data_IF_820919948518
#
_entry.id   IF_820919948518
#
_cell.length_a   1.000
_cell.length_b   1.000
_cell.length_c   1.000
_cell.angle_alpha   90.00
_cell.angle_beta   90.00
_cell.angle_gamma   90.00
#
_symmetry.space_group_name_H-M   'P 1'
#
loop_
_entity.id
_entity.type
_entity.pdbx_description
1 polymer ?
#
# COMPACT_ATOMS: atom_id res chain seq x y z
N UNK A 1 10.98 15.78 -13.55
CA UNK A 1 9.85 15.05 -13.23
C UNK A 1 10.51 13.46 -13.57
N UNK A 2 10.86 13.01 -14.48
CA UNK A 2 11.56 11.92 -14.79
C UNK A 2 12.17 11.28 -13.65
N UNK A 3 12.34 11.44 -12.33
CA UNK A 3 13.21 11.02 -11.33
C UNK A 3 12.18 10.18 -10.58
N UNK A 4 10.74 10.93 -10.72
CA UNK A 4 9.74 10.21 -9.54
C UNK A 4 9.58 8.83 -9.80
N UNK A 5 8.99 9.05 -11.40
CA UNK A 5 8.29 7.60 -11.85
C UNK A 5 9.49 6.95 -11.31
N UNK A 6 11.02 6.98 -11.13
CA UNK A 6 11.54 5.70 -11.13
C UNK A 6 11.40 5.13 -10.06
N UNK A 7 11.43 6.60 -8.95
CA UNK A 7 11.32 6.08 -7.40
C UNK A 7 9.98 5.47 -7.26
N UNK A 8 9.04 5.49 -7.90
CA UNK A 8 7.72 5.06 -7.69
C UNK A 8 7.63 3.88 -8.18
N UNK A 9 8.43 3.11 -9.16
CA UNK A 9 8.71 1.70 -9.57
C UNK A 9 9.12 1.21 -8.66
N UNK A 10 10.57 1.76 -8.09
CA UNK A 10 11.41 0.71 -7.43
C UNK A 10 10.69 0.64 -6.07
N UNK A 11 10.20 1.57 -5.14
CA UNK A 11 8.98 1.28 -4.15
C UNK A 11 8.14 0.33 -4.19
N UNK A 12 7.21 0.63 -5.79
CA UNK A 12 6.61 -0.54 -5.94
C UNK A 12 6.91 -2.24 -6.22
N UNK A 13 8.31 -2.24 -6.47
CA UNK A 13 8.79 -3.27 -6.96
C UNK A 13 9.17 -3.83 -5.39
N UNK A 14 9.41 -3.23 -4.47
CA UNK A 14 10.22 -3.53 -3.18
C UNK A 14 8.90 -4.00 -2.52
N UNK A 15 7.55 -3.41 -2.58
CA UNK A 15 6.36 -3.72 -1.31
C UNK A 15 5.55 -5.11 -2.11
N UNK A 16 5.82 -4.77 -3.78
CA UNK A 16 5.14 -6.10 -4.69
C UNK A 16 5.51 -7.70 -4.38
N UNK A 17 7.07 -7.55 -3.86
CA UNK A 17 7.84 -8.93 -4.32
C UNK A 17 7.28 -9.47 -2.72
N UNK A 18 7.25 -8.52 -1.86
CA UNK A 18 6.80 -9.15 -0.24
C UNK A 18 5.45 -10.07 -0.24
N UNK A 19 4.01 -9.18 -1.11
CA UNK A 19 3.19 -10.10 -0.80
C UNK A 19 2.91 -11.66 -1.96
N UNK A 20 3.77 -11.63 -2.50
CA UNK A 20 3.42 -12.52 -3.92
C UNK A 20 4.14 -14.18 -3.10
N UNK A 21 5.18 -14.36 -2.39
CA UNK A 21 5.69 -15.27 -1.11
C UNK A 21 4.66 -15.60 -0.53
N UNK A 22 3.12 -14.43 0.58
CA UNK A 22 2.57 -15.61 1.03
C UNK A 22 1.72 -16.18 1.12
N UNK A 23 1.96 -16.23 -0.46
CA UNK A 23 0.57 -17.25 -0.80
C UNK A 23 1.36 -18.34 -1.22
N UNK A 24 2.52 -18.52 -1.43
CA UNK A 24 2.94 -19.77 -1.37
C UNK A 24 3.93 -20.78 -0.22
N UNK A 25 3.93 -20.00 0.67
CA UNK A 25 4.62 -20.62 1.98
C UNK A 25 3.05 -20.92 3.29
N UNK A 26 2.21 -20.93 2.42
CA UNK A 26 0.88 -21.50 2.81
C UNK A 26 1.07 -23.18 2.29
N UNK A 27 1.55 -23.39 1.41
CA UNK A 27 1.58 -24.79 0.86
C UNK A 27 2.46 -26.20 1.26
N UNK A 28 4.07 -25.76 2.32
CA UNK A 28 4.91 -26.51 2.52
C UNK A 28 5.25 -26.26 3.71
N UNK A 29 5.47 -27.46 4.48
CA UNK A 29 5.32 -27.34 5.91
C UNK A 29 5.42 -28.43 6.72
N UNK A 30 6.58 -29.69 6.36
CA UNK A 30 6.58 -31.36 7.10
C UNK A 30 7.87 -31.35 6.99
N UNK A 31 8.82 -32.20 7.61
CA UNK A 31 10.09 -32.71 7.69
C UNK A 31 11.04 -32.33 7.10
N UNK A 32 12.13 -32.30 8.32
CA UNK A 32 13.21 -33.33 8.48
C UNK A 32 13.48 -33.04 9.76
N UNK A 33 13.90 -34.39 9.84
CA UNK A 33 14.60 -34.74 11.40
C UNK A 33 15.05 -36.25 11.62
N UNK A 34 16.09 -36.23 11.51
CA UNK A 34 17.04 -37.55 12.54
C UNK A 34 18.45 -37.66 12.66
N UNK A 35 18.89 -37.70 13.45
CA UNK A 35 20.46 -37.84 13.98
C UNK A 35 21.24 -38.74 13.00
N UNK A 36 22.63 -38.15 13.02
CA UNK A 36 23.34 -38.92 13.29
C UNK A 36 24.57 -38.49 14.55
N UNK A 37 24.86 -39.63 15.23
CA UNK A 37 26.08 -39.56 16.66
C UNK A 37 27.63 -39.75 16.31
N UNK A 38 28.43 -39.09 16.46
CA UNK A 38 29.64 -39.20 17.10
C UNK A 38 30.09 -38.07 17.93
N UNK A 39 30.42 -38.23 19.27
CA UNK A 39 32.10 -37.43 19.81
C UNK A 39 32.82 -38.60 19.57
N UNK A 40 34.41 -37.98 20.16
CA UNK A 40 34.97 -38.00 21.58
C UNK A 40 35.40 -37.22 21.94
N UNK A 41 35.57 -37.01 23.47
CA UNK A 41 36.50 -36.04 24.45
C UNK A 41 37.73 -34.88 24.32
N UNK A 42 37.72 -34.37 25.46
CA UNK A 42 38.86 -33.19 25.37
C UNK A 42 39.12 -32.45 25.94
N UNK A 43 38.78 -32.50 27.91
CA UNK A 43 39.62 -31.47 28.80
C UNK A 43 39.48 -30.00 28.73
N UNK A 44 38.98 -29.38 29.71
CA UNK A 44 39.29 -29.82 31.17
C UNK A 44 38.88 -28.19 31.91
N UNK A 45 38.29 -27.85 33.19
CA UNK A 45 38.59 -26.95 34.48
C UNK A 45 38.21 -25.92 33.91
N UNK A 46 37.39 -25.12 35.06
CA UNK A 46 36.81 -25.17 36.34
C UNK A 46 35.68 -24.01 36.29
N UNK A 47 35.06 -23.74 37.60
CA UNK A 47 34.88 -24.39 38.29
C UNK A 47 32.78 -24.33 38.88
N UNK A 48 32.80 -25.22 40.35
CA UNK A 48 32.60 -24.71 41.17
C UNK A 48 32.23 -24.19 42.33
N UNK A 49 31.51 -23.62 42.75
CA UNK A 49 30.27 -24.22 43.52
C UNK A 49 28.82 -24.15 44.17
N UNK A 50 28.18 -24.99 44.24
CA UNK A 50 26.85 -24.91 45.20
C UNK A 50 25.74 -23.92 44.94
N UNK A 51 24.11 -24.48 45.49
CA UNK A 51 23.74 -25.67 45.88
C UNK A 51 22.65 -25.56 46.31
N UNK A 52 21.45 -26.85 45.47
CA UNK A 52 20.52 -27.13 46.19
C UNK A 52 18.88 -26.17 45.88
N UNK A 53 18.18 -26.45 45.45
CA UNK A 53 17.11 -27.57 45.92
C UNK A 53 15.79 -27.51 45.19
N UNK A 54 15.28 -28.77 44.15
CA UNK A 54 14.87 -29.95 44.02
C UNK A 54 13.59 -30.20 43.83
N UNK A 55 12.92 -30.93 42.83
CA UNK A 55 11.70 -31.48 42.91
C UNK A 55 10.56 -30.24 42.40
N UNK A 56 9.70 -30.33 41.57
CA UNK A 56 8.90 -31.87 40.74
C UNK A 56 8.32 -30.83 39.49
N UNK A 57 7.78 -31.61 38.07
CA UNK A 57 7.82 -32.62 37.94
C UNK A 57 7.71 -33.10 36.35
N UNK A 58 7.39 -33.59 35.75
CA UNK A 58 7.02 -33.96 34.42
C UNK A 58 6.03 -35.18 34.00
N UNK A 59 5.52 -34.92 32.60
CA UNK A 59 4.03 -35.21 32.45
C UNK A 59 3.79 -36.85 31.53
N UNK A 60 3.14 -36.79 32.02
CA UNK A 60 2.41 -38.35 30.73
C UNK A 60 1.24 -37.67 29.30
N UNK A 61 1.29 -38.15 28.25
CA UNK A 61 0.43 -37.51 27.36
C UNK A 61 0.52 -38.88 26.57
N UNK A 62 -0.60 -39.25 25.81
CA UNK A 62 -0.16 -40.42 24.68
C UNK A 62 -1.50 -41.50 25.10
N UNK A 63 -2.16 -42.44 23.94
CA UNK A 63 -2.27 -42.10 22.34
C UNK A 63 -3.62 -42.41 22.40
N UNK A 64 -4.13 -42.20 20.83
CA UNK A 64 -5.03 -42.64 19.91
C UNK A 64 -4.04 -42.82 18.42
N UNK A 65 -4.69 -43.49 18.14
CA UNK A 65 -4.63 -44.21 16.45
C UNK A 65 -4.76 -43.11 15.16
N UNK A 66 -3.74 -43.47 14.49
CA UNK A 66 -4.93 -43.06 12.92
C UNK A 66 -4.47 -44.30 11.78
N UNK A 67 -5.14 -44.78 10.76
CA UNK A 67 -4.46 -45.72 9.87
C UNK A 67 -4.38 -44.61 8.99
N UNK A 68 -2.96 -45.09 8.20
CA UNK A 68 -3.43 -44.42 6.68
C UNK A 68 -3.87 -45.48 5.48
N UNK A 69 -4.26 -45.04 4.49
CA UNK A 69 -4.82 -45.25 2.80
C UNK A 69 -3.98 -44.52 2.19
N UNK A 70 -3.63 -45.69 0.93
CA UNK A 70 -2.66 -45.28 0.23
C UNK A 70 -3.24 -45.42 -1.07
N UNK A 71 -3.06 -44.05 -2.11
CA UNK A 71 -3.29 -44.27 -3.48
C UNK A 71 -2.23 -43.33 -4.19
N UNK A 72 -2.17 -43.65 -4.93
CA UNK A 72 -0.95 -42.99 -6.34
C UNK A 72 -1.22 -43.16 -7.22
N UNK A 73 -1.08 -41.53 -8.33
CA UNK A 73 -1.14 -41.84 -10.00
C UNK A 73 -0.01 -40.90 -10.26
N UNK A 74 0.85 -40.73 -11.14
CA UNK A 74 1.42 -39.96 -11.81
C UNK A 74 0.58 -38.56 -12.37
N UNK A 75 1.31 -37.53 -12.64
CA UNK A 75 2.01 -37.41 -13.52
C UNK A 75 3.02 -35.95 -13.65
N UNK A 76 4.23 -35.67 -14.36
CA UNK A 76 4.61 -34.88 -15.19
C UNK A 76 4.91 -33.35 -14.81
N UNK A 77 6.19 -33.15 -15.22
CA UNK A 77 6.71 -31.66 -15.06
C UNK A 77 6.60 -31.25 -16.56
N UNK A 78 6.37 -29.88 -17.10
CA UNK A 78 7.43 -29.01 -17.96
C UNK A 78 7.57 -27.41 -17.35
N UNK A 79 8.55 -26.80 -16.67
CA UNK A 79 9.45 -25.89 -17.59
C UNK A 79 8.84 -25.04 -17.75
N UNK A 80 8.62 -23.36 -18.18
CA UNK A 80 8.61 -22.74 -18.66
C UNK A 80 9.41 -21.30 -18.61
N UNK A 81 9.71 -20.45 -19.49
CA UNK A 81 10.52 -19.37 -19.84
C UNK A 81 9.63 -18.26 -19.83
N UNK A 82 10.64 -17.28 -19.64
CA UNK A 82 10.21 -15.34 -20.06
C UNK A 82 8.78 -15.18 -20.91
N UNK A 83 8.19 -14.18 -19.97
CA UNK A 83 7.16 -13.43 -20.37
C UNK A 83 6.50 -12.68 -20.14
N UNK A 84 7.63 -11.52 -19.81
CA UNK A 84 7.35 -9.71 -20.30
C UNK A 84 7.17 -8.95 -21.12
N UNK A 85 7.00 -9.48 -22.22
CA UNK A 85 6.02 -8.57 -23.51
C UNK A 85 5.03 -9.10 -24.17
N UNK A 86 4.09 -10.04 -23.21
CA UNK A 86 2.62 -10.56 -23.78
C UNK A 86 1.46 -10.17 -23.07
N UNK A 87 1.97 -9.57 -21.59
CA UNK A 87 0.82 -8.95 -21.02
C UNK A 87 0.10 -7.92 -21.90
N UNK A 88 1.09 -6.65 -22.01
CA UNK A 88 0.10 -5.36 -22.97
C UNK A 88 0.00 -5.85 -24.21
N UNK A 89 -0.08 -6.64 -24.97
CA UNK A 89 -0.50 -7.15 -26.04
C UNK A 89 -1.81 -7.76 -26.02
N UNK A 90 -2.27 -8.51 -24.47
CA UNK A 90 -3.17 -9.40 -24.46
C UNK A 90 -3.99 -8.15 -23.73
N UNK A 91 -3.97 -6.94 -23.03
CA UNK A 91 -5.16 -6.31 -22.70
C UNK A 91 -5.53 -5.27 -24.12
N UNK A 92 -4.51 -5.14 -25.16
CA UNK A 92 -4.66 -4.42 -26.30
C UNK A 92 -5.58 -5.59 -27.25
N UNK A 93 -5.43 -6.60 -26.99
CA UNK A 93 -5.94 -7.72 -27.90
C UNK A 93 -7.53 -8.05 -27.41
N UNK A 94 -7.49 -7.47 -25.92
CA UNK A 94 -8.92 -7.98 -25.17
C UNK A 94 -9.79 -6.91 -25.07
N UNK A 95 -9.58 -5.67 -25.20
CA UNK A 95 -10.09 -4.62 -25.91
C UNK A 95 -10.64 -4.40 -27.14
N UNK A 96 -9.86 -4.78 -27.96
CA UNK A 96 -9.99 -4.99 -29.61
C UNK A 96 -11.08 -5.53 -29.53
N UNK A 97 -10.74 -7.10 -28.88
CA UNK A 97 -12.29 -8.31 -29.22
C UNK A 97 -13.23 -7.64 -28.54
N UNK A 98 -13.48 -7.21 -27.81
CA UNK A 98 -14.56 -6.32 -26.92
C UNK A 98 -15.52 -5.33 -27.76
N UNK A 99 -14.52 -4.58 -28.14
CA UNK A 99 -15.44 -3.52 -29.56
C UNK A 99 -15.46 -4.16 -30.88
N UNK A 100 -15.42 -5.02 -31.31
CA UNK A 100 -15.48 -5.78 -32.50
C UNK A 100 -16.89 -6.70 -31.64
N UNK A 101 -16.77 -7.12 -30.97
CA UNK A 101 -17.99 -7.86 -30.18
C UNK A 101 -19.79 -6.93 -30.49
N UNK A 102 -19.44 -5.82 -29.35
CA UNK A 102 -19.98 -4.82 -29.40
C UNK A 102 -20.61 -4.86 -31.26
N UNK A 103 -19.75 -4.55 -32.17
CA UNK A 103 -19.98 -4.26 -32.90
C UNK A 103 -20.79 -4.97 -34.18
N UNK A 104 -20.00 -6.42 -33.63
CA UNK A 104 -21.12 -7.40 -33.97
C UNK A 104 -22.74 -7.19 -34.03
N UNK A 105 -22.97 -6.99 -32.65
CA UNK A 105 -24.15 -7.07 -32.25
C UNK A 105 -25.52 -6.12 -32.38
N UNK A 106 -24.60 -5.39 -33.09
CA UNK A 106 -25.90 -3.98 -33.78
C UNK A 106 -26.24 -3.82 -34.99
N UNK A 107 -26.55 -4.67 -35.84
CA UNK A 107 -27.09 -5.20 -36.92
C UNK A 107 -28.14 -5.77 -37.17
N UNK A 108 -29.44 -4.58 -36.45
CA UNK A 108 -30.93 -5.11 -36.70
C UNK A 108 -31.68 -4.40 -36.35
N UNK A 109 -33.22 -3.99 -36.91
CA UNK A 109 -33.88 -3.04 -37.08
C UNK A 109 -33.46 -1.75 -36.81
N UNK A 110 -33.80 -1.13 -38.21
CA UNK A 110 -34.85 0.43 -38.47
C UNK A 110 -35.68 -0.30 -38.47
N UNK A 111 -37.08 0.62 -38.71
CA UNK A 111 -37.21 1.67 -39.03
C UNK A 111 -38.07 1.96 -38.13
N UNK A 112 -38.58 3.10 -38.03
CA UNK A 112 -40.23 4.77 -38.09
C UNK A 112 -39.37 5.98 -37.96
N UNK A 113 -40.54 6.80 -38.70
CA UNK A 113 -40.69 8.19 -38.59
C UNK A 113 -41.66 8.63 -37.83
N UNK A 114 -41.56 9.41 -37.28
CA UNK A 114 -42.68 10.62 -36.79
C UNK A 114 -42.38 12.07 -36.19
N UNK A 115 -42.93 13.11 -36.52
CA UNK A 115 -42.46 14.65 -36.49
C UNK A 115 -42.74 15.19 -35.56
N UNK A 116 -41.62 16.19 -35.02
CA UNK A 116 -41.97 18.02 -34.35
C UNK A 116 -42.83 17.90 -33.22
N UNK A 117 -42.19 18.67 -31.88
CA UNK A 117 -42.34 19.93 -31.70
C UNK A 117 -41.29 20.31 -30.71
N UNK A 118 -41.09 21.37 -30.93
CA UNK A 118 -40.16 22.35 -29.75
C UNK A 118 -39.97 22.23 -28.64
N UNK A 119 -38.99 22.14 -27.72
CA UNK A 119 -38.55 23.06 -25.95
C UNK A 119 -37.01 22.60 -26.29
N UNK A 120 -36.40 23.79 -25.01
CA UNK A 120 -34.76 23.57 -25.09
C UNK A 120 -34.41 22.42 -24.75
N UNK A 121 -33.85 21.55 -25.17
CA UNK A 121 -33.68 19.87 -24.74
C UNK A 121 -31.88 20.17 -23.68
N UNK A 122 -32.02 19.87 -22.71
CA UNK A 122 -30.61 19.31 -22.39
C UNK A 122 -29.82 18.21 -22.95
N UNK A 123 -28.80 18.77 -23.16
CA UNK A 123 -27.78 17.70 -24.09
C UNK A 123 -27.31 16.11 -23.73
N UNK A 124 -28.54 15.71 -23.88
CA UNK A 124 -28.89 14.05 -23.38
C UNK A 124 -27.89 12.96 -24.70
N UNK A 125 -26.55 13.50 -24.82
CA UNK A 125 -26.11 12.84 -25.70
C UNK A 125 -26.02 10.85 -25.11
N UNK A 126 -25.90 10.25 -26.00
CA UNK A 126 -26.09 9.12 -25.64
C UNK A 126 -25.12 8.26 -24.63
N UNK A 127 -25.27 7.04 -23.92
CA UNK A 127 -24.47 6.47 -23.02
C UNK A 127 -23.31 6.27 -23.33
N UNK A 128 -23.08 6.06 -24.95
CA UNK A 128 -21.76 5.70 -25.72
C UNK A 128 -20.78 6.72 -25.73
N UNK A 129 -21.20 8.02 -26.38
CA UNK A 129 -20.86 9.42 -26.71
C UNK A 129 -19.84 10.00 -25.62
N UNK A 130 -21.13 9.85 -24.06
CA UNK A 130 -19.74 10.43 -22.67
C UNK A 130 -18.87 9.52 -22.62
N UNK A 131 -19.06 7.92 -22.97
CA UNK A 131 -17.94 7.25 -22.78
C UNK A 131 -16.64 7.39 -23.98
N UNK A 132 -17.33 7.52 -25.22
CA UNK A 132 -15.97 7.79 -26.57
C UNK A 132 -15.35 8.96 -26.09
N UNK A 133 -16.24 10.21 -25.32
CA UNK A 133 -15.80 11.64 -25.06
C UNK A 133 -14.83 11.35 -24.00
N UNK A 134 -14.87 10.75 -22.79
CA UNK A 134 -14.48 10.47 -21.81
C UNK A 134 -12.64 9.53 -22.09
N UNK A 135 -13.08 9.08 -22.35
CA UNK A 135 -12.06 7.88 -22.75
C UNK A 135 -10.86 8.41 -24.15
N UNK A 136 -11.14 9.85 -24.86
CA UNK A 136 -10.68 11.31 -25.64
C UNK A 136 -9.91 11.80 -24.78
N UNK A 137 -10.64 12.54 -23.86
CA UNK A 137 -9.88 13.46 -22.95
C UNK A 137 -8.50 12.05 -22.49
N UNK A 138 -8.89 11.38 -21.71
CA UNK A 138 -7.92 10.64 -21.11
C UNK A 138 -6.62 9.99 -21.76
N UNK A 139 -7.27 9.90 -22.87
CA UNK A 139 -6.16 9.24 -23.92
C UNK A 139 -5.40 10.47 -24.58
N UNK A 140 -5.67 11.61 -24.23
CA UNK A 140 -5.23 13.08 -24.82
C UNK A 140 -3.86 13.36 -23.32
N UNK A 141 -4.39 12.89 -22.57
CA UNK A 141 -3.82 13.20 -21.03
C UNK A 141 -4.65 14.90 -20.24
N UNK A 142 -5.85 14.62 -20.55
CA UNK A 142 -6.59 16.11 -20.28
C UNK A 142 -7.34 15.44 -19.33
N UNK A 143 -6.25 15.31 -18.46
CA UNK A 143 -7.15 14.56 -17.20
C UNK A 143 -7.87 15.69 -16.24
N UNK A 144 -7.99 17.02 -16.18
CA UNK A 144 -9.02 17.73 -15.75
C UNK A 144 -9.70 18.25 -16.00
N UNK A 145 -9.77 18.34 -17.73
CA UNK A 145 -11.00 18.43 -18.51
C UNK A 145 -11.73 16.98 -18.39
N UNK A 146 -11.29 16.04 -18.06
CA UNK A 146 -12.15 14.92 -18.04
C UNK A 146 -12.46 14.59 -16.36
N UNK A 147 -12.00 15.41 -15.58
CA UNK A 147 -11.91 15.14 -14.03
C UNK A 147 -13.85 16.68 -13.92
N UNK A 148 -13.29 17.66 -14.81
CA UNK A 148 -14.93 18.80 -15.18
C UNK A 148 -15.87 17.54 -15.35
N UNK A 149 -15.61 16.82 -16.54
CA UNK A 149 -16.98 16.70 -17.22
C UNK A 149 -17.18 15.61 -16.38
N UNK A 150 -16.71 14.81 -15.61
CA UNK A 150 -17.20 13.81 -14.67
C UNK A 150 -18.25 14.40 -13.57
N UNK A 151 -18.19 15.65 -13.60
CA UNK A 151 -19.24 16.57 -12.53
C UNK A 151 -19.73 16.89 -13.17
N UNK A 152 -20.45 16.84 -14.36
CA UNK A 152 -21.34 17.45 -15.05
C UNK A 152 -22.25 16.01 -15.81
N UNK A 153 -22.16 15.12 -15.65
CA UNK A 153 -22.91 14.40 -15.65
C UNK A 153 -23.74 13.01 -14.84
N UNK A 154 -24.43 12.63 -15.00
CA UNK A 154 -25.08 11.45 -14.07
C UNK A 154 -23.99 10.94 -13.36
N UNK A 155 -23.92 11.02 -12.17
CA UNK A 155 -23.38 10.57 -10.90
C UNK A 155 -22.73 8.42 -11.09
N UNK A 156 -24.03 8.06 -11.70
CA UNK A 156 -23.69 6.61 -11.63
C UNK A 156 -23.22 6.18 -12.93
N UNK A 157 -23.09 7.04 -14.03
CA UNK A 157 -22.53 7.16 -15.16
C UNK A 157 -20.93 8.09 -15.19
N UNK A 158 -20.93 8.62 -13.91
CA UNK A 158 -19.43 8.96 -13.34
C UNK A 158 -18.53 7.86 -13.09
N UNK A 159 -19.05 7.32 -12.18
CA UNK A 159 -18.26 6.25 -11.20
C UNK A 159 -18.04 4.92 -12.21
N UNK A 160 -19.00 4.37 -13.16
CA UNK A 160 -18.87 3.67 -14.17
C UNK A 160 -17.47 4.13 -15.27
N UNK A 161 -17.25 5.28 -15.35
CA UNK A 161 -16.01 5.92 -15.99
C UNK A 161 -15.41 5.93 -15.23
N UNK A 162 -14.75 6.35 -14.05
CA UNK A 162 -14.00 6.05 -12.48
C UNK A 162 -13.22 4.91 -12.80
N UNK A 163 -13.73 3.54 -13.06
CA UNK A 163 -13.74 2.23 -13.27
C UNK A 163 -12.44 2.20 -13.44
N UNK A 164 -11.58 1.94 -13.41
CA UNK A 164 -10.22 2.32 -14.63
C UNK A 164 -10.11 3.39 -15.30
N UNK A 165 -10.37 4.35 -15.03
CA UNK A 165 -9.69 5.55 -14.99
C UNK A 165 -8.21 5.92 -15.37
N UNK A 166 -7.63 5.35 -14.01
CA UNK A 166 -5.94 5.66 -13.77
C UNK A 166 -5.91 6.30 -12.59
N UNK A 167 -4.75 6.48 -12.38
CA UNK A 167 -4.49 7.27 -11.19
C UNK A 167 -4.36 8.97 -11.34
N UNK A 168 -3.88 9.36 -12.53
CA UNK A 168 -3.90 11.07 -12.92
C UNK A 168 -5.06 11.44 -12.97
N UNK A 169 -6.21 10.73 -13.14
CA UNK A 169 -7.76 11.51 -13.66
C UNK A 169 -8.35 11.30 -11.80
N UNK A 170 -7.76 10.71 -11.06
CA UNK A 170 -7.94 10.50 -9.44
C UNK A 170 -7.17 11.46 -9.14
N UNK A 171 -6.06 12.00 -9.20
CA UNK A 171 -5.60 13.74 -8.85
C UNK A 171 -5.91 14.54 -9.30
N UNK A 172 -6.78 14.71 -10.97
CA UNK A 172 -7.43 15.80 -11.24
C UNK A 172 -8.61 16.06 -10.03
N UNK A 173 -9.38 15.07 -9.80
CA UNK A 173 -10.36 15.32 -9.23
C UNK A 173 -10.24 15.51 -7.77
N UNK A 174 -9.14 15.16 -7.25
CA UNK A 174 -8.97 15.87 -5.81
C UNK A 174 -8.39 17.09 -6.46
N UNK A 175 -8.02 17.65 -7.47
CA UNK A 175 -7.70 19.30 -7.39
C UNK A 175 -9.31 19.78 -8.00
N UNK A 176 -10.28 19.25 -8.14
CA UNK A 176 -11.32 19.70 -8.44
C UNK A 176 -12.51 20.09 -6.71
N UNK A 177 -11.93 19.05 -5.96
CA UNK A 177 -12.17 19.38 -4.83
C UNK A 177 -11.40 20.28 -3.41
N UNK A 178 -10.58 20.89 -4.33
CA UNK A 178 -9.46 21.54 -3.42
C UNK A 178 -9.74 23.24 -4.49
N UNK A 179 -10.10 22.93 -5.50
CA UNK A 179 -9.95 24.32 -6.41
C UNK A 179 -10.72 24.64 -7.19
N UNK A 180 -12.23 23.77 -7.65
CA UNK A 180 -13.25 24.21 -8.16
C UNK A 180 -14.79 24.94 -7.71
N UNK A 181 -15.49 25.49 -7.89
CA UNK A 181 -16.62 25.83 -7.50
C UNK A 181 -17.95 24.63 -7.24
N UNK A 182 -17.05 23.56 -8.13
CA UNK A 182 -17.71 22.35 -7.49
C UNK A 182 -17.69 21.17 -6.58
N UNK A 183 -16.82 21.74 -5.76
CA UNK A 183 -16.22 20.86 -4.70
C UNK A 183 -17.03 20.09 -4.00
N UNK A 184 -18.36 20.99 -3.63
CA UNK A 184 -19.29 19.58 -3.21
C UNK A 184 -19.36 18.32 -3.83
N UNK A 185 -19.75 18.23 -4.89
CA UNK A 185 -20.10 17.31 -6.15
C UNK A 185 -18.64 16.33 -6.29
N UNK A 186 -17.47 17.04 -6.20
CA UNK A 186 -16.60 16.34 -6.47
C UNK A 186 -16.41 15.66 -5.18
N UNK A 187 -16.55 16.21 -3.91
CA UNK A 187 -16.05 15.05 -2.61
C UNK A 187 -17.22 14.26 -2.52
N UNK A 188 -18.33 14.52 -3.00
CA UNK A 188 -19.12 13.58 -2.98
C UNK A 188 -19.52 12.23 -4.01
N UNK A 189 -18.63 12.38 -5.54
CA UNK A 189 -18.52 11.61 -6.30
C UNK A 189 -17.29 10.90 -5.85
N UNK A 190 -15.61 11.87 -5.05
CA UNK A 190 -14.44 11.28 -5.02
C UNK A 190 -15.17 9.85 -3.72
N UNK A 191 -16.00 10.43 -2.43
CA UNK A 191 -16.49 9.10 -1.70
C UNK A 191 -16.79 8.13 -2.21
N UNK A 192 -17.47 8.29 -3.10
CA UNK A 192 -18.31 6.63 -3.63
C UNK A 192 -17.24 6.14 -4.55
N UNK A 193 -16.24 7.26 -5.45
CA UNK A 193 -15.39 6.41 -5.98
C UNK A 193 -14.74 5.40 -5.34
N UNK A 194 -13.92 6.05 -3.90
CA UNK A 194 -13.43 4.91 -2.76
C UNK A 194 -14.24 3.91 -2.48
N UNK A 195 -15.59 4.35 -1.68
CA UNK A 195 -16.45 3.34 -1.41
C UNK A 195 -16.47 2.23 -2.51
N UNK A 196 -16.89 2.44 -4.10
CA UNK A 196 -16.78 1.21 -5.15
C UNK A 196 -15.13 0.27 -4.95
N UNK A 197 -14.10 1.44 -4.56
CA UNK A 197 -13.10 1.00 -4.44
C UNK A 197 -12.81 -0.59 -3.73
N UNK A 198 -13.14 0.07 -2.77
CA UNK A 198 -12.83 -0.80 -1.34
C UNK A 198 -13.89 -1.89 -1.75
N UNK A 199 -15.39 -1.55 -1.89
CA UNK A 199 -16.03 -2.35 -2.54
C UNK A 199 -16.00 -3.22 -3.29
N UNK A 200 -15.08 -3.43 -4.23
CA UNK A 200 -14.53 -4.04 -5.27
C UNK A 200 -13.37 -5.25 -4.36
N UNK A 201 -12.18 -4.73 -3.75
CA UNK A 201 -11.26 -5.25 -3.09
C UNK A 201 -11.87 -6.35 -2.86
N UNK A 202 -10.36 -7.49 -3.07
CA UNK A 202 -11.07 -9.09 -2.33
C UNK A 202 -10.12 -9.22 -1.27
N UNK A 203 -9.19 -7.77 -0.54
CA UNK A 203 -8.65 -8.19 1.20
C UNK A 203 -7.93 -6.88 1.52
N UNK A 204 -8.01 -6.68 2.38
CA UNK A 204 -7.84 -5.33 2.61
C UNK A 204 -6.40 -4.85 3.23
N UNK A 205 -5.45 -5.94 2.86
CA UNK A 205 -4.03 -5.58 3.33
C UNK A 205 -3.37 -5.06 1.20
N UNK A 206 -4.29 -5.69 0.38
CA UNK A 206 -4.30 -4.96 -0.95
C UNK A 206 -4.67 -3.56 -1.55
N UNK A 207 -5.52 -3.42 -0.31
CA UNK A 207 -6.58 -2.24 -0.86
C UNK A 207 -5.76 -0.66 -1.25
N UNK A 208 -5.95 -0.02 -2.01
CA UNK A 208 -4.96 1.34 -2.53
C UNK A 208 -3.33 0.78 -2.75
N UNK A 209 -3.20 -0.31 -2.83
CA UNK A 209 -1.52 -0.89 -2.98
C UNK A 209 -1.24 -0.69 -4.38
N UNK A 210 -2.21 -1.12 -5.68
CA UNK A 210 -2.04 -0.65 -7.01
C UNK A 210 -2.44 1.11 -7.15
N UNK A 211 -1.57 1.26 -8.48
CA UNK A 211 -1.70 2.69 -8.80
C UNK A 211 -3.29 2.46 -9.43
N UNK A 212 -4.22 2.71 -8.79
CA UNK A 212 -5.74 3.05 -9.32
C UNK A 212 -6.22 4.42 -9.21
N UNK A 213 -7.08 4.63 -9.33
CA UNK A 213 -8.11 6.32 -9.20
C UNK A 213 -8.14 6.60 -7.85
N UNK A 214 -8.96 5.88 -6.91
CA UNK A 214 -8.44 6.03 -5.49
C UNK A 214 -7.46 6.31 -5.06
N UNK A 215 -6.32 5.60 -5.70
CA UNK A 215 -4.74 5.66 -4.84
C UNK A 215 -4.38 7.22 -5.48
N UNK A 216 -5.03 7.42 -6.79
CA UNK A 216 -4.25 8.55 -7.31
C UNK A 216 -5.03 9.56 -6.74
N UNK A 217 -6.12 10.09 -6.15
CA UNK A 217 -7.23 10.56 -5.66
C UNK A 217 -6.57 10.94 -4.10
N UNK A 218 -6.12 9.73 -3.46
CA UNK A 218 -5.43 9.68 -2.02
C UNK A 218 -4.06 10.23 -2.09
N UNK A 219 -3.39 10.14 -2.89
CA UNK A 219 -1.96 10.94 -2.92
C UNK A 219 -1.85 12.26 -3.40
N UNK A 220 -2.70 12.85 -4.46
CA UNK A 220 -3.05 14.10 -4.76
C UNK A 220 -3.93 15.21 -3.56
N UNK A 221 -4.83 14.84 -3.08
CA UNK A 221 -5.68 15.40 -2.01
C UNK A 221 -5.12 15.66 -0.54
N UNK A 222 -4.31 14.47 -0.04
CA UNK A 222 -3.14 14.91 0.86
C UNK A 222 -1.97 16.03 0.50
N UNK A 223 -1.75 15.86 -0.74
CA UNK A 223 -0.41 17.09 -1.15
C UNK A 223 -1.17 18.10 -1.70
N UNK A 224 -2.30 18.20 -2.21
CA UNK A 224 -3.08 19.55 -1.98
C UNK A 224 -3.49 20.03 -0.05
N UNK A 225 -4.48 19.75 0.55
CA UNK A 225 -4.90 20.15 1.72
C UNK A 225 -4.11 20.29 3.23
N UNK A 226 -2.24 19.07 2.86
CA UNK A 226 -2.42 19.46 4.17
C UNK A 226 -1.14 20.50 4.71
N UNK A 227 -1.14 21.20 5.28
CA UNK A 227 -0.30 22.73 5.08
C UNK A 227 1.05 22.68 4.98
N UNK A 228 1.39 23.61 4.13
CA UNK A 228 2.90 23.38 4.09
C UNK A 228 3.83 23.77 5.21
N UNK A 229 3.82 24.19 6.14
CA UNK A 229 4.62 24.20 7.12
C UNK A 229 4.37 22.43 7.84
N UNK A 230 3.49 21.64 7.97
CA UNK A 230 3.61 20.51 8.03
C UNK A 230 4.05 19.76 6.94
N UNK A 231 4.15 19.51 5.83
CA UNK A 231 4.88 19.47 4.35
C UNK A 231 6.30 19.65 4.63
N UNK A 232 6.65 20.59 5.35
CA UNK A 232 7.75 20.61 5.84
C UNK A 232 8.80 20.11 6.81
N UNK A 233 8.10 19.70 7.91
CA UNK A 233 8.10 19.11 9.37
C UNK A 233 8.41 18.25 8.55
N UNK A 234 7.84 17.22 7.96
CA UNK A 234 7.80 15.80 7.49
C UNK A 234 8.90 15.22 6.30
N UNK A 235 8.65 16.48 5.37
CA UNK A 235 10.42 16.50 4.84
C UNK A 235 11.37 16.82 5.54
N UNK A 236 11.75 17.54 6.66
CA UNK A 236 13.00 17.61 7.21
C UNK A 236 13.26 16.73 8.60
N UNK A 237 12.17 15.54 8.55
CA UNK A 237 12.46 14.05 9.09
C UNK A 237 14.08 13.55 8.66
N UNK A 238 14.25 13.66 7.17
CA UNK A 238 15.14 13.15 6.07
C UNK A 238 16.53 13.83 6.98
N UNK A 239 16.45 14.88 7.21
CA UNK A 239 17.71 15.48 8.09
C UNK A 239 18.25 14.81 9.36
N UNK A 240 16.87 14.61 10.22
CA UNK A 240 17.49 13.99 11.17
C UNK A 240 18.01 12.38 11.08
N UNK A 241 18.00 11.69 9.52
CA UNK A 241 19.09 10.68 9.52
C UNK A 241 20.44 10.92 9.45
N UNK A 242 21.02 11.72 9.86
CA UNK A 242 22.19 12.49 9.03
C UNK A 242 23.74 11.67 9.69
N UNK A 243 23.53 10.46 9.88
CA UNK A 243 24.23 9.70 10.61
C UNK A 243 25.51 9.62 9.14
N UNK A 244 26.78 9.64 9.54
CA UNK A 244 28.02 9.25 8.31
C UNK A 244 28.01 8.32 8.28
N UNK A 245 27.46 7.09 8.32
CA UNK A 245 27.33 5.65 7.72
C UNK A 245 25.99 4.93 7.26
N UNK A 246 26.08 4.60 6.33
CA UNK A 246 24.50 4.30 5.97
C UNK A 246 25.03 2.70 5.37
N UNK A 247 25.04 1.51 5.84
CA UNK A 247 25.14 0.55 5.79
C UNK A 247 23.83 -0.38 6.01
N UNK A 248 22.41 -0.14 5.49
CA UNK A 248 21.27 -0.80 6.07
C UNK A 248 21.10 -1.65 4.63
N UNK A 249 21.68 -1.67 4.00
CA UNK A 249 21.48 -2.77 2.81
C UNK A 249 22.07 -4.19 3.22
N UNK A 250 20.99 -5.13 2.90
CA UNK A 250 21.61 -6.65 2.85
C UNK A 250 23.07 -7.27 2.13
N UNK A 251 23.76 -7.62 2.30
CA UNK A 251 25.21 -8.09 1.92
C UNK A 251 24.86 -8.65 0.84
N UNK A 252 25.27 -8.21 -0.17
CA UNK A 252 25.78 -8.68 -1.39
C UNK A 252 26.38 -10.23 -1.70
N UNK A 253 25.90 -10.97 -2.27
CA UNK A 253 26.93 -12.42 -1.82
C UNK A 253 28.55 -12.51 -2.46
N UNK A 254 29.20 -12.52 -1.84
CA UNK A 254 30.67 -12.13 -1.30
C UNK A 254 31.16 -10.84 -1.15
N UNK A 255 30.50 -10.09 -0.38
CA UNK A 255 31.02 -8.35 -0.04
C UNK A 255 30.80 -8.69 1.45
N UNK A 256 32.04 -8.10 1.96
CA UNK A 256 32.21 -7.93 3.72
C UNK A 256 31.32 -6.79 4.00
N UNK A 257 30.59 -7.61 4.60
CA UNK A 257 29.50 -6.28 5.00
C UNK A 257 30.20 -5.55 5.92
N UNK A 258 30.04 -4.25 6.19
CA UNK A 258 30.28 -3.33 7.08
C UNK A 258 28.95 -3.75 8.35
N UNK A 259 29.51 -4.35 9.51
CA UNK A 259 28.64 -4.44 10.80
C UNK A 259 27.92 -3.32 11.00
N UNK A 260 26.05 -3.37 11.16
CA UNK A 260 25.44 -2.74 11.77
C UNK A 260 25.82 -2.13 13.46
N UNK A 261 26.51 -1.56 13.74
CA UNK A 261 27.01 -0.94 14.52
C UNK A 261 25.90 -0.43 15.78
N UNK A 262 25.80 -0.72 16.75
CA UNK A 262 25.19 -0.35 18.12
C UNK A 262 24.87 1.05 18.14
N UNK A 263 25.69 1.87 17.46
CA UNK A 263 25.34 2.85 17.64
C UNK A 263 24.32 3.77 16.22
N UNK A 264 25.09 3.09 15.31
CA UNK A 264 24.22 3.35 14.13
C UNK A 264 22.42 3.08 13.92
N UNK A 265 22.32 1.50 15.22
CA UNK A 265 20.89 1.11 15.65
C UNK A 265 20.40 2.10 16.56
N UNK A 266 21.09 2.14 17.60
CA UNK A 266 20.87 3.61 18.72
C UNK A 266 20.15 4.92 17.61
N UNK A 267 20.89 5.55 16.67
CA UNK A 267 20.45 6.45 15.77
C UNK A 267 19.39 6.76 15.18
N UNK A 268 19.79 5.52 14.63
CA UNK A 268 18.19 5.12 13.53
C UNK A 268 16.58 5.01 14.40
N UNK A 269 16.89 4.71 15.77
CA UNK A 269 15.64 4.24 16.61
C UNK A 269 15.66 5.76 16.92
N UNK A 270 16.15 6.38 17.92
CA UNK A 270 16.04 8.03 18.23
C UNK A 270 15.61 9.25 16.81
N UNK A 271 15.83 9.02 15.84
CA UNK A 271 15.61 9.65 14.66
C UNK A 271 14.01 9.00 14.07
N UNK A 272 13.64 7.63 14.30
CA UNK A 272 12.61 7.26 14.36
C UNK A 272 11.47 7.54 15.04
N UNK A 273 11.78 7.63 16.44
CA UNK A 273 11.16 8.37 17.62
C UNK A 273 10.89 9.93 17.08
N UNK A 274 11.53 10.46 16.91
CA UNK A 274 11.49 11.96 16.66
C UNK A 274 10.58 12.31 15.52
N UNK A 275 10.86 11.23 14.40
CA UNK A 275 9.93 11.02 13.40
C UNK A 275 8.47 11.08 14.23
N UNK A 276 8.43 10.16 14.98
CA UNK A 276 7.05 9.67 15.27
C UNK A 276 6.58 11.12 15.76
N UNK A 277 7.08 11.70 16.34
CA UNK A 277 6.42 13.29 17.20
C UNK A 277 6.64 13.91 16.38
N UNK A 278 7.35 14.41 15.31
CA UNK A 278 6.85 14.90 13.96
C UNK A 278 5.71 14.82 13.60
N UNK A 279 5.64 13.55 12.88
CA UNK A 279 4.13 13.23 11.95
C UNK A 279 2.83 13.44 13.45
N UNK A 280 2.76 13.27 14.76
CA UNK A 280 2.17 13.31 15.96
C UNK A 280 1.53 15.40 15.86
N UNK A 281 2.95 15.91 15.47
CA UNK A 281 2.17 17.40 15.66
C UNK A 281 1.81 17.29 14.57
N UNK A 282 2.28 17.37 13.32
CA UNK A 282 1.49 17.83 12.22
C UNK A 282 0.17 16.88 11.71
N UNK A 283 -0.34 15.73 12.14
CA UNK A 283 -1.69 15.31 12.23
C UNK A 283 -2.39 16.45 13.10
N UNK A 284 -2.13 16.66 14.36
CA UNK A 284 -3.04 18.11 14.95
C UNK A 284 -3.42 19.16 13.95
N UNK A 285 -3.11 19.37 12.69
CA UNK A 285 -3.57 20.46 11.48
C UNK A 285 -4.25 19.76 10.42
N UNK A 286 -4.41 18.79 10.41
CA UNK A 286 -4.93 17.76 8.98
C UNK A 286 -6.63 18.57 9.32
N UNK A 287 -6.54 19.19 7.84
CA UNK A 287 -8.07 19.99 7.18
C UNK A 287 -9.42 19.11 7.66
N UNK A 288 -10.49 19.59 7.87
CA UNK A 288 -11.75 18.55 7.98
C UNK A 288 -12.06 17.88 7.12
N UNK A 289 -11.88 18.72 5.37
CA UNK A 289 -12.22 17.95 4.11
C UNK A 289 -11.54 16.30 4.04
N UNK A 290 -9.84 16.61 4.69
CA UNK A 290 -9.34 14.91 4.51
C UNK A 290 -9.71 14.39 6.00
N UNK A 291 -9.63 14.50 7.08
CA UNK A 291 -10.62 14.12 8.28
C UNK A 291 -11.56 13.38 7.30
N UNK A 292 -12.74 13.96 6.61
CA UNK A 292 -13.83 13.19 6.11
C UNK A 292 -13.86 12.28 5.23
N UNK A 293 -12.69 12.65 4.28
CA UNK A 293 -12.46 11.24 3.35
C UNK A 293 -11.62 10.30 3.84
N UNK A 294 -10.62 10.30 5.11
CA UNK A 294 -10.39 9.55 5.96
C UNK A 294 -11.50 8.33 6.98
N UNK A 295 -12.30 9.09 6.91
CA UNK A 295 -13.25 8.57 8.08
C UNK A 295 -14.28 8.08 7.08
N UNK A 296 -14.71 8.46 5.60
CA UNK A 296 -15.66 7.40 5.04
C UNK A 296 -14.47 6.23 4.17
N UNK A 297 -12.94 6.50 4.24
CA UNK A 297 -12.06 5.38 4.21
C UNK A 297 -12.62 4.04 5.04
N UNK A 298 -12.35 4.97 6.22
CA UNK A 298 -12.21 3.96 7.67
C UNK A 298 -13.73 3.46 7.79
N UNK A 299 -14.81 4.25 7.91
CA UNK A 299 -15.96 3.37 7.57
C UNK A 299 -16.90 2.29 6.82
N UNK A 300 -16.48 2.75 5.56
CA UNK A 300 -15.98 1.81 4.15
C UNK A 300 -15.16 0.47 4.72
N UNK A 301 -13.76 0.75 4.97
CA UNK A 301 -13.44 -0.67 5.31
C UNK A 301 -14.04 -1.78 6.78
N UNK A 302 -14.78 -0.68 7.40
CA UNK A 302 -14.93 -1.59 8.58
C UNK A 302 -16.24 -1.86 8.21
N UNK A 303 -16.77 -1.41 7.64
CA UNK A 303 -18.00 -1.99 6.93
C UNK A 303 -17.62 -3.43 6.14
N UNK A 304 -16.73 -3.42 5.55
CA UNK A 304 -16.96 -4.74 4.44
C UNK A 304 -15.84 -5.47 5.14
N UNK A 305 -15.02 -5.10 5.73
CA UNK A 305 -13.77 -6.61 6.82
C UNK A 305 -14.22 -6.50 7.96
N UNK A 306 -15.17 -5.96 8.95
CA UNK A 306 -15.92 -6.19 10.01
C UNK A 306 -14.77 -5.75 11.06
N UNK A 307 -13.67 -5.41 10.86
CA UNK A 307 -12.53 -4.56 11.54
C UNK A 307 -12.46 -3.77 11.88
N UNK A 308 -12.62 -2.97 13.07
CA UNK A 308 -12.06 -1.35 13.28
C UNK A 308 -10.77 -1.05 12.64
N UNK A 309 -9.75 -2.01 13.31
CA UNK A 309 -8.50 -1.60 13.33
C UNK A 309 -8.14 -1.78 11.48
N UNK A 310 -8.44 -2.70 11.01
CA UNK A 310 -8.08 -2.60 9.78
C UNK A 310 -8.53 -1.38 8.79
N UNK A 311 -9.72 -0.76 9.08
CA UNK A 311 -10.23 0.41 8.81
C UNK A 311 -8.80 2.00 9.78
N UNK A 312 -8.19 1.44 10.56
CA UNK A 312 -7.15 2.16 10.65
C UNK A 312 -5.53 1.95 10.08
N UNK A 313 -5.90 1.08 9.79
CA UNK A 313 -4.34 0.65 9.58
C UNK A 313 -4.08 1.06 7.56
N UNK A 314 -5.35 0.91 7.30
CA UNK A 314 -5.85 1.41 5.70
C UNK A 314 -5.71 3.06 5.74
N UNK A 315 -5.88 4.06 6.49
CA UNK A 315 -5.72 5.49 6.62
C UNK A 315 -4.68 5.75 6.71
N UNK A 316 -3.95 5.17 8.42
CA UNK A 316 -2.51 5.64 8.70
C UNK A 316 -1.37 4.99 7.68
N UNK A 317 -1.55 3.40 7.05
CA UNK A 317 -1.10 2.81 5.81
C UNK A 317 -0.91 4.09 4.99
N UNK A 318 -2.13 4.14 4.66
CA UNK A 318 -1.91 4.93 2.77
C UNK A 318 -1.44 6.47 3.48
N UNK A 319 -1.72 7.12 4.84
CA UNK A 319 -1.12 8.19 4.99
C UNK A 319 0.41 8.57 4.98
N UNK A 320 1.11 7.54 5.23
CA UNK A 320 2.15 7.37 5.30
C UNK A 320 2.83 6.76 3.92
N UNK A 321 2.42 5.29 3.39
CA UNK A 321 2.82 5.21 2.02
C UNK A 321 2.65 6.33 1.28
N UNK A 322 1.96 6.90 0.62
CA UNK A 322 1.57 7.78 -0.27
C UNK A 322 1.47 9.82 -0.20
N UNK A 323 1.76 10.11 1.19
CA UNK A 323 2.14 11.01 1.32
C UNK A 323 3.54 11.27 2.35
N UNK A 324 3.82 11.50 3.42
CA UNK A 324 4.66 10.97 4.10
C UNK A 324 6.07 10.27 3.86
N UNK A 325 5.78 8.96 3.51
CA UNK A 325 7.17 8.36 3.32
C UNK A 325 8.06 9.15 1.98
N UNK A 326 7.11 9.13 0.70
CA UNK A 326 7.14 10.08 -0.35
C UNK A 326 7.89 11.46 0.27
N UNK A 327 7.79 12.33 0.83
CA UNK A 327 8.15 13.20 1.26
C UNK A 327 9.41 13.35 2.09
N UNK A 328 9.68 11.98 2.64
CA UNK A 328 11.42 11.88 3.76
C UNK A 328 12.00 11.47 2.63
N UNK A 329 11.85 10.39 1.78
CA UNK A 329 12.51 9.98 0.71
C UNK A 329 13.12 10.47 -0.08
N UNK A 330 12.35 11.45 -0.80
CA UNK A 330 12.51 12.13 -2.03
C UNK A 330 12.80 13.49 -1.78
N UNK A 331 13.32 14.18 -0.19
CA UNK A 331 13.70 15.72 -0.09
C UNK A 331 14.91 15.79 -0.56
N UNK A 332 15.13 16.74 -1.75
CA UNK A 332 16.20 17.50 -2.47
C UNK A 332 17.15 17.85 -1.80
N UNK A 333 17.06 18.20 -0.56
CA UNK A 333 18.20 18.64 0.94
C UNK A 333 19.02 17.21 1.59
N UNK A 334 19.12 16.78 0.62
CA UNK A 334 20.00 15.11 1.29
C UNK A 334 21.04 14.41 1.05
N UNK A 335 21.53 13.88 1.44
CA UNK A 335 23.15 13.32 0.63
C UNK A 335 22.55 12.13 0.47
N UNK A 336 23.25 11.12 -0.52
CA UNK A 336 22.77 9.96 -0.26
C UNK A 336 22.96 8.93 0.99
N UNK A 337 23.26 9.16 1.42
CA UNK A 337 23.62 8.95 2.95
C UNK A 337 22.56 8.86 4.07
N UNK A 338 21.93 9.93 4.04
CA UNK A 338 20.52 10.33 4.57
C UNK A 338 19.45 10.02 3.77
N UNK A 339 19.37 9.77 2.51
CA UNK A 339 18.43 9.64 1.72
C UNK A 339 18.25 7.84 2.05
N UNK A 340 19.18 7.43 2.33
CA UNK A 340 19.09 5.71 2.93
C UNK A 340 18.57 5.69 3.85
N UNK A 341 19.43 6.18 4.94
CA UNK A 341 19.01 6.08 6.43
C UNK A 341 17.45 6.54 6.42
N UNK A 342 17.19 8.13 5.99
CA UNK A 342 15.65 8.07 5.65
C UNK A 342 14.25 6.92 5.13
N UNK A 343 14.85 5.77 4.17
CA UNK A 343 14.16 4.87 3.83
C UNK A 343 13.68 3.90 4.79
N UNK A 344 14.88 3.90 5.96
CA UNK A 344 15.05 2.97 6.93
C UNK A 344 14.15 3.55 7.97
N UNK A 345 14.02 4.72 8.73
CA UNK A 345 13.39 5.71 8.90
C UNK A 345 11.72 5.35 8.27
N UNK A 346 11.39 6.04 7.36
CA UNK A 346 9.99 5.74 6.56
C UNK A 346 9.72 4.14 6.84
N UNK A 347 10.28 2.71 6.33
CA UNK A 347 9.79 1.09 6.52
C UNK A 347 9.83 1.33 8.25
N UNK A 348 10.66 2.01 9.16
CA UNK A 348 10.49 1.92 10.48
C UNK A 348 8.54 2.19 10.79
N UNK A 349 8.29 3.41 10.40
CA UNK A 349 7.45 4.09 10.71
C UNK A 349 6.10 3.07 9.79
N UNK A 350 6.11 2.77 8.29
CA UNK A 350 5.25 2.31 7.81
C UNK A 350 4.39 0.60 8.53
N UNK A 351 6.03 0.36 8.90
CA UNK A 351 5.85 -1.14 9.61
C UNK A 351 5.11 -0.66 11.63
N UNK A 352 4.86 0.74 11.97
CA UNK A 352 4.20 1.05 12.84
C UNK A 352 2.80 1.30 12.54
N UNK A 353 2.52 2.16 11.49
CA UNK A 353 1.13 2.33 11.42
C UNK A 353 0.34 1.01 10.45
N UNK A 354 0.96 0.02 9.66
CA UNK A 354 0.33 -1.42 9.59
C UNK A 354 0.65 -2.11 10.57
N UNK A 355 0.95 -1.91 11.38
CA UNK A 355 1.11 -3.13 12.87
C UNK A 355 1.65 -4.05 12.85
N UNK A 356 2.51 -4.32 11.63
CA UNK A 356 3.73 -5.48 11.45
C UNK A 356 4.76 -5.23 11.95
N UNK A 357 5.38 -6.57 12.15
CA UNK A 357 7.48 -6.27 12.92
C UNK A 357 8.35 -7.45 11.45
N UNK A 358 9.25 -6.35 11.58
CA UNK A 358 10.48 -6.71 10.83
C UNK A 358 10.32 -8.50 10.91
N UNK A 359 10.49 -9.17 9.87
CA UNK A 359 11.23 -10.69 10.06
C UNK A 359 11.91 -11.14 9.42
N UNK A 360 12.20 -12.47 9.11
CA UNK A 360 13.32 -13.26 8.78
C UNK A 360 14.15 -12.49 7.16
N UNK A 361 13.03 -12.08 6.31
CA UNK A 361 13.50 -11.41 5.28
C UNK A 361 13.96 -10.11 5.35
N UNK A 362 13.95 -9.52 5.95
CA UNK A 362 14.66 -8.21 6.87
C UNK A 362 15.23 -8.10 8.14
N UNK A 363 15.88 -9.26 8.18
CA UNK A 363 16.44 -9.45 9.61
C UNK A 363 17.66 -8.44 10.02
N UNK A 364 18.00 -7.69 9.11
CA UNK A 364 18.78 -6.57 9.64
C UNK A 364 18.53 -5.47 10.17
N UNK A 365 16.42 -5.30 10.04
CA UNK A 365 16.31 -4.23 10.59
C UNK A 365 15.39 -5.30 11.84
N UNK A 366 15.61 -6.35 12.40
CA UNK A 366 14.89 -6.77 13.68
C UNK A 366 14.94 -5.93 14.66
N UNK A 367 16.07 -4.67 15.25
CA UNK A 367 16.37 -4.09 16.19
C UNK A 367 15.47 -2.90 16.10
N UNK A 368 14.52 -3.03 14.78
CA UNK A 368 13.62 -1.56 15.00
C UNK A 368 12.11 -2.50 16.17
N UNK A 369 12.31 -3.83 15.74
CA UNK A 369 11.02 -4.58 16.37
C UNK A 369 10.79 -4.09 18.01
N UNK A 370 11.66 -3.64 18.75
CA UNK A 370 11.15 -3.03 20.02
C UNK A 370 10.55 -1.81 20.32
N UNK A 371 10.71 -0.67 19.29
CA UNK A 371 10.16 0.58 18.99
C UNK A 371 9.40 0.28 18.49
N UNK A 372 9.30 -0.67 17.30
CA UNK A 372 7.31 -1.34 17.04
C UNK A 372 6.66 -1.71 18.02
N UNK A 373 7.39 -2.37 19.58
CA UNK A 373 6.05 -3.03 20.11
C UNK A 373 6.32 -1.73 21.43
N UNK A 374 6.76 -0.83 21.47
CA UNK A 374 6.43 -0.09 22.86
C UNK A 374 5.25 0.40 22.75
N UNK A 375 4.96 0.55 24.06
CA UNK A 375 2.97 0.86 24.35
C UNK A 375 3.49 2.70 24.46
N UNK A 376 4.35 3.53 24.47
CA UNK A 376 4.38 4.83 23.82
C UNK A 376 4.30 5.02 22.33
N UNK A 377 5.04 4.60 21.47
CA UNK A 377 4.69 4.27 20.31
C UNK A 377 3.53 3.97 20.01
N UNK A 378 3.17 2.93 20.21
CA UNK A 378 1.89 2.66 19.95
C UNK A 378 0.95 3.84 20.10
N UNK A 379 0.82 4.39 21.64
CA UNK A 379 -0.18 5.37 21.86
C UNK A 379 0.49 6.50 20.88
N UNK A 380 1.37 7.31 20.61
CA UNK A 380 1.30 8.04 19.68
C UNK A 380 0.86 7.61 18.26
N UNK A 381 1.23 6.26 17.89
CA UNK A 381 0.93 6.08 16.65
C UNK A 381 -1.20 6.09 16.36
N UNK A 382 -1.91 5.45 18.02
CA UNK A 382 -3.30 5.39 17.90
C UNK A 382 -3.48 7.18 18.14
N UNK A 383 -2.65 8.46 18.27
CA UNK A 383 -2.88 9.95 18.44
C UNK A 383 -2.25 10.58 16.94
N UNK A 384 -1.62 10.02 16.06
CA UNK A 384 -1.65 10.31 14.55
C UNK A 384 -3.31 9.72 13.66
N UNK A 385 -3.53 8.69 14.12
CA UNK A 385 -4.37 7.96 13.70
C UNK A 385 -6.05 8.53 13.83
N UNK A 386 -6.22 8.58 15.03
CA UNK A 386 -7.40 9.60 15.84
C UNK A 386 -7.41 11.56 15.45
N UNK A 387 -6.57 12.06 14.93
CA UNK A 387 -5.70 13.58 14.75
C UNK A 387 -6.39 12.95 13.31
N UNK A 388 -5.99 11.95 12.44
CA UNK A 388 -6.06 11.58 11.23
C UNK A 388 -7.87 11.79 11.02
N UNK A 389 -8.40 10.95 11.82
CA UNK A 389 -10.17 10.46 11.93
C UNK A 389 -10.90 11.57 12.14
N UNK A 390 -10.43 12.68 12.99
CA UNK A 390 -10.88 14.10 13.55
C UNK A 390 -12.20 13.78 14.90
N UNK A 391 -10.84 12.94 15.58
CA UNK A 391 -11.18 12.37 17.16
C UNK A 391 -10.37 12.11 18.39
#
# INVERSE_FOLDING_TARGET
>A
MNFLRGIASQTTSIFTTGNKAAAEVSAKGTEAGRSISKTPEGNAETAAKKLDQAKQKQPLRQDKEVKSTKMEVHAQSPNVKNTDKKTDSRAKAFFKKLINAFRSKSRSSQDVQTTHVETPSSSSGSPKDATVHFGNLVNQGKTDEAASFLLQIDQNAALKLLKGAGADVGKALARQVTHSENKEVAMALSKKMLEEEINSCTAAPTLFRNISTGAGFISEIQAQLIPTGNKQDIQNIAQLASLEVSYLEPPKENEVTPTITSENQTAILKSTEEAVKILEKASKSIPKDLQEINQTIYEAVKAKFGETDAGKQIVGGNFLLRFANPLIVANPNTTPTQRKNAMVIAKGLQNLANEVKFGNKEAHFNFINGFLANPATAASREQILNNLLGR
#
